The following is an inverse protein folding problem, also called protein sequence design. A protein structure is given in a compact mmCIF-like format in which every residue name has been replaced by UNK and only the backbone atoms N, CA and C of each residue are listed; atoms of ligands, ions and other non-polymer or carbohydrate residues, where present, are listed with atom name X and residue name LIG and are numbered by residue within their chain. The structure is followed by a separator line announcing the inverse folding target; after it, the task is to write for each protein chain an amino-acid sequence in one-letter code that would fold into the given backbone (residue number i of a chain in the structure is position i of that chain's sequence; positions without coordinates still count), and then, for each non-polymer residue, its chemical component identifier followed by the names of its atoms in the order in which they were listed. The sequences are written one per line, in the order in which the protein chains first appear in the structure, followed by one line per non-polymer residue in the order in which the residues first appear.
data_IF_143492423911
#
_entry.id   IF_143492423911
#
_cell.length_a   1.000
_cell.length_b   1.000
_cell.length_c   1.000
_cell.angle_alpha   90.00
_cell.angle_beta   90.00
_cell.angle_gamma   90.00
#
_symmetry.space_group_name_H-M   'P 1'
#
loop_
_entity.id
_entity.type
_entity.pdbx_description
1 polymer ?
#
# COMPACT_ATOMS: atom_id res chain seq x y z
N UNK A 1 11.44 -9.11 12.23
CA UNK A 1 11.15 -9.78 10.98
C UNK A 1 9.58 -9.87 11.18
N UNK A 2 8.82 -8.80 10.32
CA UNK A 2 7.37 -8.86 11.01
C UNK A 2 6.59 -9.87 9.26
N UNK A 3 6.32 -11.06 9.36
CA UNK A 3 5.16 -11.71 8.59
C UNK A 3 3.79 -11.50 8.18
N UNK A 4 3.52 -10.89 7.24
CA UNK A 4 2.63 -10.22 6.70
C UNK A 4 1.84 -11.49 5.98
N UNK A 5 0.54 -12.14 6.76
CA UNK A 5 -0.41 -12.79 6.14
C UNK A 5 -1.22 -11.82 6.09
N UNK A 6 -2.00 -12.01 4.63
CA UNK A 6 -3.31 -11.43 4.21
C UNK A 6 -4.01 -12.60 4.52
N UNK A 7 -4.69 -13.12 4.92
CA UNK A 7 -5.58 -13.72 4.84
C UNK A 7 -7.34 -13.15 4.88
N UNK A 8 -8.31 -12.92 3.73
CA UNK A 8 -9.00 -12.31 3.43
C UNK A 8 -10.74 -13.57 3.82
N UNK A 9 -10.98 -12.81 4.85
CA UNK A 9 -12.43 -13.18 5.68
C UNK A 9 -13.10 -11.87 5.51
N UNK A 10 -14.41 -11.93 4.91
CA UNK A 10 -15.22 -10.96 5.09
C UNK A 10 -15.66 -10.31 6.53
N UNK A 11 -15.97 -8.91 6.25
CA UNK A 11 -17.33 -8.09 6.44
C UNK A 11 -17.22 -6.86 5.95
N UNK A 12 -17.71 -6.46 4.71
CA UNK A 12 -18.54 -5.15 5.20
C UNK A 12 -18.00 -3.76 5.05
N UNK A 13 -18.39 -2.37 4.45
CA UNK A 13 -18.31 -1.39 4.54
C UNK A 13 -17.33 -1.08 3.58
N UNK A 14 -16.62 -0.93 2.46
CA UNK A 14 -15.54 -0.28 1.73
C UNK A 14 -16.19 1.01 0.81
N UNK A 15 -16.68 2.06 1.12
CA UNK A 15 -17.35 2.98 0.62
C UNK A 15 -16.61 2.95 -1.01
N UNK A 16 -17.06 3.25 -1.95
CA UNK A 16 -16.99 3.47 -3.67
C UNK A 16 -15.47 4.26 -3.49
N UNK A 17 -14.51 3.04 -3.76
CA UNK A 17 -13.20 3.05 -4.01
C UNK A 17 -13.64 2.98 -5.50
N UNK A 18 -13.58 3.96 -6.37
CA UNK A 18 -13.54 4.03 -7.60
C UNK A 18 -12.67 3.08 -8.19
N UNK A 19 -12.14 1.87 -8.27
CA UNK A 19 -11.50 0.90 -9.01
C UNK A 19 -11.05 1.44 -10.60
N UNK A 20 -11.38 2.30 -11.37
CA UNK A 20 -11.15 2.77 -12.53
C UNK A 20 -9.95 2.95 -12.36
N UNK A 21 -9.28 3.83 -11.28
CA UNK A 21 -7.70 4.31 -11.26
C UNK A 21 -7.04 3.29 -11.15
N UNK A 22 -7.43 2.43 -10.86
CA UNK A 22 -6.42 1.18 -11.03
C UNK A 22 -5.97 0.69 -12.79
N UNK A 23 -7.07 0.68 -13.22
CA UNK A 23 -7.17 1.02 -14.88
C UNK A 23 -6.77 2.04 -15.81
N UNK A 24 -6.60 3.41 -14.84
CA UNK A 24 -5.91 4.63 -15.32
C UNK A 24 -4.68 4.12 -15.66
N UNK A 25 -4.18 3.54 -15.07
CA UNK A 25 -2.18 3.12 -16.01
C UNK A 25 -2.48 2.29 -17.24
N UNK A 26 -3.82 1.73 -17.05
CA UNK A 26 -4.13 0.39 -18.69
C UNK A 26 -4.40 1.42 -19.72
N UNK A 27 -4.82 2.13 -19.53
CA UNK A 27 -5.55 3.02 -20.25
C UNK A 27 -4.75 3.84 -20.96
N UNK A 28 -3.87 5.21 -20.35
CA UNK A 28 -3.01 6.26 -20.80
C UNK A 28 -1.55 5.99 -20.74
N UNK A 29 -0.98 4.96 -20.57
CA UNK A 29 0.16 4.61 -20.68
C UNK A 29 0.78 3.25 -21.30
N UNK A 30 1.20 3.14 -22.52
CA UNK A 30 1.75 1.73 -23.35
C UNK A 30 2.56 0.98 -22.50
N UNK A 31 3.23 1.91 -21.06
CA UNK A 31 3.89 1.47 -20.25
C UNK A 31 3.74 0.57 -19.06
N UNK A 32 2.47 -0.10 -19.26
CA UNK A 32 2.02 -0.81 -17.94
C UNK A 32 2.76 -2.23 -18.11
N UNK A 33 4.07 -2.57 -18.02
CA UNK A 33 4.67 -3.81 -18.12
C UNK A 33 4.50 -4.84 -17.29
N UNK A 34 3.63 -5.19 -18.38
CA UNK A 34 3.19 -6.84 -18.34
C UNK A 34 3.92 -7.19 -18.35
N UNK A 35 4.76 -7.77 -17.64
CA UNK A 35 6.09 -9.23 -17.40
C UNK A 35 5.41 -10.83 -17.23
N UNK A 36 5.43 -11.40 -18.21
CA UNK A 36 5.32 -12.63 -18.12
C UNK A 36 6.14 -13.58 -16.97
N UNK A 37 5.72 -14.25 -15.84
CA UNK A 37 6.69 -14.82 -15.13
C UNK A 37 6.82 -16.69 -15.53
N UNK A 38 7.65 -17.00 -15.73
CA UNK A 38 7.71 -18.21 -16.08
C UNK A 38 7.64 -18.69 -14.48
N UNK A 39 7.12 -20.33 -14.12
CA UNK A 39 7.32 -20.83 -12.89
C UNK A 39 8.38 -21.89 -12.81
N UNK A 40 9.53 -20.63 -12.12
CA UNK A 40 11.06 -21.27 -11.76
C UNK A 40 11.18 -22.24 -10.58
N UNK A 41 10.30 -22.57 -9.64
CA UNK A 41 10.18 -23.52 -8.78
C UNK A 41 9.11 -25.17 -9.06
N UNK A 42 9.20 -24.54 -10.45
CA UNK A 42 8.04 -26.21 -11.16
C UNK A 42 9.19 -27.06 -11.84
N UNK A 43 9.08 -28.19 -11.33
CA UNK A 43 9.81 -29.35 -12.40
C UNK A 43 9.67 -29.13 -13.81
N UNK A 44 10.49 -29.50 -14.39
CA UNK A 44 10.25 -29.78 -15.67
C UNK A 44 9.85 -31.31 -15.60
N UNK A 45 9.00 -31.85 -16.97
CA UNK A 45 8.85 -33.06 -16.93
C UNK A 45 9.50 -34.15 -17.32
N UNK A 46 9.41 -34.86 -16.57
CA UNK A 46 10.34 -35.94 -17.06
C UNK A 46 10.25 -37.00 -18.25
N UNK A 47 10.51 -37.07 -19.44
CA UNK A 47 10.38 -37.70 -20.23
C UNK A 47 11.03 -39.04 -20.16
N UNK A 48 10.31 -40.24 -20.40
CA UNK A 48 10.58 -41.66 -20.76
C UNK A 48 11.96 -41.19 -21.85
N UNK A 49 13.18 -42.12 -22.11
CA UNK A 49 13.76 -42.39 -23.14
C UNK A 49 13.10 -43.15 -24.21
N UNK A 50 13.42 -42.79 -25.25
CA UNK A 50 13.19 -43.82 -26.56
C UNK A 50 13.34 -45.38 -26.43
N UNK A 51 12.63 -46.27 -26.46
CA UNK A 51 12.70 -47.54 -26.21
C UNK A 51 13.64 -47.82 -27.86
N UNK A 52 14.40 -49.25 -28.06
CA UNK A 52 15.37 -49.68 -29.05
C UNK A 52 14.10 -50.55 -29.91
N UNK A 53 13.17 -50.95 -28.84
CA UNK A 53 12.34 -52.41 -29.25
C UNK A 53 11.16 -51.41 -29.74
N UNK A 54 10.75 -51.64 -31.03
CA UNK A 54 9.80 -50.97 -31.68
C UNK A 54 7.96 -51.61 -31.17
N UNK A 55 8.43 -52.44 -30.49
CA UNK A 55 6.90 -52.51 -29.86
C UNK A 55 6.43 -52.23 -28.97
N UNK A 56 7.82 -51.10 -28.00
CA UNK A 56 7.42 -50.12 -26.99
C UNK A 56 7.16 -49.42 -27.42
N UNK A 57 6.95 -48.94 -28.57
CA UNK A 57 7.17 -47.34 -29.28
C UNK A 57 5.74 -46.61 -28.65
N UNK A 58 4.78 -47.88 -28.77
CA UNK A 58 3.25 -46.95 -28.27
C UNK A 58 3.05 -46.73 -26.91
N UNK A 59 3.52 -47.56 -25.97
CA UNK A 59 3.61 -47.25 -24.67
C UNK A 59 4.95 -45.98 -24.02
N UNK A 60 5.55 -45.89 -25.34
CA UNK A 60 6.42 -44.39 -24.95
C UNK A 60 5.98 -43.48 -25.53
N UNK A 61 4.95 -43.03 -26.50
CA UNK A 61 4.48 -41.97 -26.85
C UNK A 61 3.51 -41.62 -26.01
N UNK A 62 2.59 -42.26 -25.35
CA UNK A 62 1.38 -42.42 -24.33
C UNK A 62 2.26 -42.18 -22.94
N UNK A 63 3.31 -42.28 -22.37
CA UNK A 63 3.93 -41.93 -21.56
C UNK A 63 4.23 -40.75 -21.42
N UNK A 64 5.04 -40.15 -22.66
CA UNK A 64 6.00 -39.15 -22.95
C UNK A 64 4.55 -37.82 -23.24
N UNK A 65 3.34 -38.37 -23.80
CA UNK A 65 2.01 -37.33 -24.20
C UNK A 65 2.04 -37.38 -22.67
N UNK A 66 1.51 -37.71 -21.79
CA UNK A 66 0.49 -37.51 -20.62
C UNK A 66 1.45 -36.90 -19.72
N UNK A 67 3.09 -36.68 -20.21
CA UNK A 67 4.41 -35.88 -19.55
C UNK A 67 3.91 -34.44 -20.09
N UNK A 68 3.92 -34.71 -21.33
CA UNK A 68 4.07 -33.09 -21.79
C UNK A 68 2.41 -32.28 -21.48
N UNK A 69 1.32 -33.44 -21.81
CA UNK A 69 -0.15 -32.51 -21.60
C UNK A 69 0.14 -31.88 -19.82
N UNK A 70 0.87 -32.43 -19.00
CA UNK A 70 0.86 -31.96 -17.61
C UNK A 70 1.67 -31.23 -17.32
N UNK A 71 2.83 -30.67 -18.33
CA UNK A 71 4.11 -29.97 -18.27
C UNK A 71 3.61 -28.39 -16.81
N UNK A 72 3.70 -28.27 -16.35
CA UNK A 72 3.33 -26.89 -15.21
C UNK A 72 3.93 -25.78 -15.47
N UNK A 73 5.33 -26.26 -16.40
CA UNK A 73 6.10 -24.83 -17.00
C UNK A 73 5.92 -24.37 -18.42
N UNK A 74 4.70 -24.97 -18.93
CA UNK A 74 4.15 -24.74 -20.22
C UNK A 74 2.96 -23.40 -20.19
N UNK A 75 3.01 -22.03 -21.21
CA UNK A 75 2.28 -21.17 -20.94
C UNK A 75 0.89 -21.68 -21.32
N UNK A 76 -0.01 -20.27 -20.94
CA UNK A 76 0.03 -19.38 -20.03
C UNK A 76 0.52 -19.39 -18.77
N UNK A 77 1.84 -17.97 -18.65
CA UNK A 77 2.20 -17.53 -17.26
C UNK A 77 1.89 -16.83 -16.86
N UNK A 78 1.64 -16.69 -15.40
CA UNK A 78 1.10 -15.31 -14.69
C UNK A 78 2.16 -14.65 -15.03
N UNK A 79 1.34 -13.31 -15.19
CA UNK A 79 1.87 -12.02 -15.44
C UNK A 79 1.88 -10.90 -14.55
N UNK A 80 2.55 -10.20 -13.96
CA UNK A 80 2.71 -8.89 -13.18
C UNK A 80 1.90 -7.66 -13.39
N UNK A 81 1.15 -7.09 -12.93
CA UNK A 81 1.45 -5.36 -13.19
C UNK A 81 1.83 -4.58 -12.42
N UNK A 82 2.46 -4.06 -12.57
CA UNK A 82 3.27 -3.14 -11.85
C UNK A 82 2.56 -1.70 -11.71
N UNK A 83 2.31 -0.90 -10.47
CA UNK A 83 1.22 -0.12 -10.33
C UNK A 83 2.06 0.86 -9.43
N UNK A 84 2.34 2.10 -9.78
CA UNK A 84 3.01 2.94 -9.56
C UNK A 84 2.54 4.39 -9.20
N UNK A 85 0.81 4.07 -8.97
CA UNK A 85 -0.07 5.38 -9.19
C UNK A 85 -0.25 6.30 -7.64
N UNK A 86 0.73 7.39 -7.00
CA UNK A 86 0.91 7.62 -5.90
C UNK A 86 -0.80 8.57 -5.41
N UNK A 87 -1.08 9.26 -6.77
CA UNK A 87 -2.54 9.73 -6.45
C UNK A 87 -2.06 11.18 -7.53
N UNK A 88 -3.06 12.31 -7.41
CA UNK A 88 -2.80 13.55 -7.33
C UNK A 88 -2.36 14.14 -6.16
N UNK A 89 -1.45 15.30 -6.22
CA UNK A 89 -1.07 15.48 -5.09
C UNK A 89 -1.77 17.14 -4.60
N UNK A 90 -3.40 16.24 -4.26
CA UNK A 90 -4.63 17.18 -3.73
C UNK A 90 -4.26 17.82 -2.36
N UNK A 91 -4.34 19.23 -2.26
CA UNK A 91 -4.18 20.17 -0.95
C UNK A 91 -5.26 19.16 -0.37
N UNK A 92 -4.78 19.04 0.97
CA UNK A 92 -5.60 18.28 2.57
C UNK A 92 -6.72 18.81 2.88
N UNK A 93 -7.31 19.99 2.35
CA UNK A 93 -8.30 20.81 3.02
C UNK A 93 -7.70 21.84 4.04
N UNK A 94 -9.14 22.21 4.37
CA UNK A 94 -8.85 22.99 5.37
C UNK A 94 -8.69 22.32 6.74
N UNK A 95 -7.69 22.23 7.07
CA UNK A 95 -7.26 21.52 8.40
C UNK A 95 -8.19 22.60 10.02
N UNK A 96 -8.56 21.83 10.75
CA UNK A 96 -9.03 22.76 11.83
C UNK A 96 -7.74 22.96 12.72
N UNK A 97 -7.87 24.31 13.21
CA UNK A 97 -6.88 24.98 13.90
C UNK A 97 -6.71 24.04 15.18
N UNK A 98 -5.59 23.99 15.74
CA UNK A 98 -5.74 23.29 17.68
C UNK A 98 -5.45 24.39 18.59
N UNK A 99 -6.02 25.76 18.29
CA UNK A 99 -5.97 26.94 19.11
C UNK A 99 -7.57 26.03 19.77
N UNK A 100 -7.06 25.67 21.25
CA UNK A 100 -8.01 26.17 21.98
C UNK A 100 -8.46 27.12 22.51
N UNK A 101 -10.04 27.60 22.32
CA UNK A 101 -10.70 28.99 21.99
C UNK A 101 -10.23 29.35 23.61
N UNK A 102 -9.17 30.60 23.25
CA UNK A 102 -9.08 31.43 24.26
C UNK A 102 -10.08 32.49 24.41
N UNK A 103 -11.12 31.92 25.07
CA UNK A 103 -12.22 32.88 25.64
C UNK A 103 -11.73 33.51 26.42
N UNK A 104 -11.72 34.58 25.65
CA UNK A 104 -10.69 35.99 27.10
C UNK A 104 -10.75 36.22 28.13
N UNK A 105 -10.17 35.47 28.88
CA UNK A 105 -10.66 35.33 30.71
C UNK A 105 -9.29 34.45 31.13
N UNK A 106 -9.01 35.40 32.19
CA UNK A 106 -8.70 36.36 32.67
C UNK A 106 -7.82 37.18 32.33
N UNK A 107 -7.70 38.10 32.23
CA UNK A 107 -6.82 39.31 31.87
C UNK A 107 -5.92 39.98 33.49
N UNK A 108 -6.31 38.85 34.29
CA UNK A 108 -5.47 39.43 36.22
C UNK A 108 -4.13 38.94 35.51
N UNK A 109 -3.49 40.07 35.85
CA UNK A 109 -1.89 39.79 36.10
C UNK A 109 -1.17 40.18 37.39
N UNK A 110 -2.05 40.17 38.74
CA UNK A 110 -1.75 40.34 39.68
C UNK A 110 -0.65 39.55 40.61
N UNK A 111 -0.13 38.71 39.38
CA UNK A 111 0.97 37.57 40.03
C UNK A 111 2.42 38.43 39.53
N UNK A 112 1.88 39.73 38.64
CA UNK A 112 3.46 40.38 38.61
C UNK A 112 3.87 40.89 39.83
N UNK A 113 3.00 41.45 40.70
CA UNK A 113 3.83 42.05 42.09
C UNK A 113 4.50 40.99 42.52
N UNK A 114 4.27 40.07 42.45
CA UNK A 114 5.60 38.99 43.22
C UNK A 114 6.83 38.37 42.55
N UNK A 115 7.04 38.69 41.24
CA UNK A 115 8.07 38.53 40.42
C UNK A 115 9.23 39.33 41.18
N UNK A 116 9.03 40.18 41.71
CA UNK A 116 10.39 41.50 42.14
C UNK A 116 10.20 42.41 41.44
N UNK A 117 11.61 43.34 41.76
CA UNK A 117 11.66 45.07 41.40
C UNK A 117 11.82 45.00 40.02
N UNK A 118 11.95 43.59 39.24
CA UNK A 118 12.77 43.94 37.79
C UNK A 118 10.96 43.99 37.21
N UNK A 119 10.11 43.28 37.42
CA UNK A 119 8.51 43.32 36.73
C UNK A 119 7.82 44.20 37.27
N UNK A 120 8.17 45.44 38.48
CA UNK A 120 7.56 46.29 38.85
C UNK A 120 6.71 47.13 37.84
N UNK A 121 7.12 47.52 36.80
CA UNK A 121 6.60 48.42 35.94
C UNK A 121 5.88 47.62 35.08
N UNK A 122 5.98 46.39 34.56
CA UNK A 122 4.72 45.40 34.51
C UNK A 122 3.54 45.31 35.08
N UNK A 123 3.53 45.29 36.76
CA UNK A 123 2.88 45.03 37.63
C UNK A 123 2.15 46.63 37.80
N UNK A 124 2.75 47.59 38.04
CA UNK A 124 2.17 49.18 37.28
C UNK A 124 1.31 49.28 36.54
N UNK A 125 1.32 48.65 35.44
CA UNK A 125 1.07 48.48 34.33
C UNK A 125 -0.82 47.75 34.03
N UNK A 126 -0.20 46.78 34.63
CA UNK A 126 -1.26 45.49 34.08
C UNK A 126 -1.66 44.65 35.28
N UNK A 127 -1.26 45.30 36.72
CA UNK A 127 -2.02 44.75 37.70
C UNK A 127 -2.83 45.36 38.55
N UNK A 128 -3.95 46.26 37.75
CA UNK A 128 -5.26 47.06 37.91
C UNK A 128 -5.25 47.65 39.32
N UNK A 129 -5.14 49.23 39.26
CA UNK A 129 -5.35 49.86 40.30
C UNK A 129 -6.24 50.57 39.49
N UNK A 130 -7.86 50.46 39.80
CA UNK A 130 -9.04 51.36 39.47
C UNK A 130 -8.67 52.38 40.96
N UNK A 131 -8.73 53.66 40.33
CA UNK A 131 -8.82 54.83 41.18
C UNK A 131 -10.10 55.00 42.38
#
# INVERSE_FOLDING_TARGET
MTSIYVASRLRHVIKDYDLSVLHRGLDNRPEVFRNDVAPTFMPAPQYRPRPANPEEIGTFIDDNLNAADNDPTAPPYDSLLVFDYEGGGSDAGSLSSINSSSSGHDQDYDFLNDWGPRFKKLADMFGGEED
#
